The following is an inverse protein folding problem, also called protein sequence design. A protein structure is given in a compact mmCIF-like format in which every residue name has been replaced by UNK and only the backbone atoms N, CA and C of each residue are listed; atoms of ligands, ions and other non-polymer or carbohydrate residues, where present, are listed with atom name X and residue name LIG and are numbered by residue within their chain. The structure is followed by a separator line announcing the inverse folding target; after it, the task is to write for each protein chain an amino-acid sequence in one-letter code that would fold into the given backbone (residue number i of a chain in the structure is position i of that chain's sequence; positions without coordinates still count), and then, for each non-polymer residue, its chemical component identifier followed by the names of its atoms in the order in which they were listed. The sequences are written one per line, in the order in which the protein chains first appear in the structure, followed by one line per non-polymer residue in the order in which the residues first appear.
data_IF_934459213503
#
_entry.id   IF_934459213503
#
_cell.length_a   1.000
_cell.length_b   1.000
_cell.length_c   1.000
_cell.angle_alpha   90.00
_cell.angle_beta   90.00
_cell.angle_gamma   90.00
#
_symmetry.space_group_name_H-M   'P 1'
#
loop_
_entity.id
_entity.type
_entity.pdbx_description
1 polymer ?
#
# COMPACT_ATOMS: atom_id res chain seq x y z
N UNK A 1 12.42 -14.72 6.91
CA UNK A 1 11.11 -14.86 6.83
C UNK A 1 10.66 -13.59 7.70
N UNK A 2 11.08 -13.23 9.27
CA UNK A 2 10.45 -11.98 9.60
C UNK A 2 10.14 -11.18 8.62
N UNK A 3 10.99 -10.57 8.04
CA UNK A 3 10.89 -9.26 6.90
C UNK A 3 9.98 -9.39 6.21
N UNK A 4 9.53 -10.86 5.17
CA UNK A 4 8.64 -11.35 4.43
C UNK A 4 7.14 -11.48 5.63
N UNK A 5 6.90 -11.97 6.65
CA UNK A 5 5.81 -11.65 7.32
C UNK A 5 5.41 -10.11 7.29
N UNK A 6 6.48 -8.87 7.36
CA UNK A 6 5.76 -7.94 7.38
C UNK A 6 5.48 -7.20 5.86
N UNK A 7 6.17 -7.77 5.01
CA UNK A 7 5.92 -7.45 2.98
C UNK A 7 4.46 -8.16 3.05
N UNK A 8 4.70 -9.41 3.44
CA UNK A 8 2.95 -10.17 2.57
C UNK A 8 2.08 -9.24 2.93
N UNK A 9 1.56 -8.77 4.33
CA UNK A 9 0.17 -8.03 4.04
C UNK A 9 0.34 -6.64 3.33
N UNK A 10 1.18 -5.87 3.27
CA UNK A 10 1.38 -4.97 2.41
C UNK A 10 1.46 -5.20 0.80
N UNK A 11 2.19 -6.24 0.70
CA UNK A 11 1.73 -6.83 -0.92
C UNK A 11 -0.19 -6.95 -0.79
N UNK A 12 -0.54 -8.03 0.00
CA UNK A 12 -1.96 -8.38 0.00
C UNK A 12 -2.91 -7.37 -0.12
N UNK A 13 -2.54 -6.08 0.11
CA UNK A 13 -3.33 -4.69 0.71
C UNK A 13 -3.34 -3.92 -1.02
N UNK A 14 -2.14 -4.25 -1.25
CA UNK A 14 -2.10 -3.47 -2.77
C UNK A 14 -3.35 -4.20 -4.05
N UNK A 15 -2.80 -5.66 -4.01
CA UNK A 15 -3.25 -7.04 -4.80
C UNK A 15 -5.17 -6.60 -4.51
N UNK A 16 -5.25 -6.41 -3.20
CA UNK A 16 -6.64 -7.06 -3.22
C UNK A 16 -7.28 -5.00 -3.51
N UNK A 17 -6.41 -4.48 -3.10
CA UNK A 17 -6.83 -3.05 -3.35
C UNK A 17 -7.21 -2.18 -5.06
N UNK A 18 -6.72 -3.51 -5.52
CA UNK A 18 -6.43 -3.66 -7.39
C UNK A 18 -7.51 -4.39 -7.50
N UNK A 19 -7.98 -5.33 -7.23
CA UNK A 19 -8.83 -6.32 -7.19
C UNK A 19 -10.16 -5.74 -7.12
N UNK A 20 -10.12 -5.19 -5.93
CA UNK A 20 -11.68 -4.35 -5.74
C UNK A 20 -11.96 -3.09 -6.94
N UNK A 21 -10.64 -2.40 -7.54
CA UNK A 21 -11.49 -1.18 -8.63
C UNK A 21 -11.75 -2.23 -9.65
N UNK A 22 -11.57 -3.31 -10.16
CA UNK A 22 -12.13 -4.01 -11.58
C UNK A 22 -13.67 -3.68 -10.82
N UNK A 23 -14.42 -2.49 -11.31
CA UNK A 23 -15.76 -2.33 -10.96
C UNK A 23 -16.22 -1.54 -12.26
N UNK A 24 -17.32 -1.35 -12.71
CA UNK A 24 -17.77 -0.76 -13.91
C UNK A 24 -17.51 1.16 -13.57
N UNK A 25 -18.04 1.03 -12.40
CA UNK A 25 -18.18 2.71 -12.00
C UNK A 25 -16.87 3.04 -12.03
N UNK A 26 -15.86 2.51 -11.43
CA UNK A 26 -14.13 2.64 -11.32
C UNK A 26 -13.35 2.38 -12.73
N UNK A 27 -13.71 1.47 -13.56
CA UNK A 27 -13.48 1.52 -15.32
C UNK A 27 -13.84 2.06 -15.95
N UNK A 28 -14.99 2.79 -15.63
CA UNK A 28 -15.64 4.10 -16.53
C UNK A 28 -15.28 5.50 -16.10
N UNK A 29 -14.18 5.54 -14.88
CA UNK A 29 -13.77 6.92 -14.37
C UNK A 29 -14.77 7.76 -13.47
N UNK A 30 -16.56 6.83 -13.17
CA UNK A 30 -17.38 7.73 -12.54
C UNK A 30 -16.91 7.92 -11.00
N UNK A 31 -16.81 6.58 -10.12
CA UNK A 31 -16.01 6.67 -9.50
C UNK A 31 -14.78 7.51 -9.14
N UNK A 32 -13.70 7.26 -9.87
CA UNK A 32 -12.30 8.25 -9.79
C UNK A 32 -12.85 9.50 -10.11
N UNK A 33 -13.18 9.78 -10.85
CA UNK A 33 -13.43 11.39 -10.84
C UNK A 33 -14.50 12.11 -10.13
N UNK A 34 -15.37 11.32 -9.26
CA UNK A 34 -16.40 11.83 -8.18
C UNK A 34 -15.21 11.92 -6.55
N UNK A 35 -14.47 11.13 -6.82
CA UNK A 35 -13.88 11.25 -5.52
C UNK A 35 -12.96 12.08 -5.94
N UNK A 36 -12.16 12.29 -6.94
CA UNK A 36 -10.72 13.74 -7.02
C UNK A 36 -11.87 14.90 -6.88
N UNK A 37 -12.35 14.97 -7.71
CA UNK A 37 -13.77 16.15 -7.48
C UNK A 37 -13.91 16.95 -6.42
N UNK A 38 -14.03 15.71 -5.41
CA UNK A 38 -14.43 16.20 -4.07
C UNK A 38 -13.63 16.85 -3.56
N UNK A 39 -11.93 15.42 -3.48
CA UNK A 39 -11.18 16.55 -2.92
C UNK A 39 -10.48 17.89 -3.40
N UNK A 40 -10.73 17.99 -4.72
CA UNK A 40 -10.19 19.30 -5.21
C UNK A 40 -11.50 20.31 -5.01
N UNK A 41 -12.56 19.81 -4.40
CA UNK A 41 -14.09 20.64 -4.43
C UNK A 41 -13.20 22.50 -4.01
N UNK A 42 -13.76 23.52 -4.85
CA UNK A 42 -13.48 24.97 -4.82
C UNK A 42 -12.00 25.24 -5.14
N UNK A 43 -11.00 24.41 -5.89
CA UNK A 43 -10.13 24.46 -6.94
C UNK A 43 -9.88 25.00 -8.49
N UNK A 44 -9.29 25.22 -8.54
CA UNK A 44 -9.07 25.20 -10.10
C UNK A 44 -9.29 24.45 -11.16
N UNK A 45 -8.85 23.03 -10.15
CA UNK A 45 -8.31 21.80 -10.70
C UNK A 45 -9.53 20.79 -10.53
N UNK A 46 -10.72 21.39 -10.31
CA UNK A 46 -12.20 20.68 -10.37
C UNK A 46 -12.65 20.42 -11.69
N UNK A 47 -12.90 21.33 -12.01
CA UNK A 47 -13.59 21.35 -13.31
C UNK A 47 -12.60 20.41 -14.09
N UNK A 48 -11.03 20.62 -14.71
CA UNK A 48 -10.44 19.53 -15.17
C UNK A 48 -10.20 17.92 -14.43
N UNK A 49 -10.66 17.47 -13.44
CA UNK A 49 -10.26 16.06 -13.02
C UNK A 49 -11.83 15.92 -13.50
N UNK A 50 -13.41 16.57 -13.15
CA UNK A 50 -14.04 15.88 -13.68
C UNK A 50 -14.31 15.53 -15.03
N UNK A 51 -13.07 16.33 -16.16
CA UNK A 51 -13.46 15.64 -17.65
C UNK A 51 -13.59 14.11 -17.63
N UNK A 52 -14.23 13.57 -18.59
CA UNK A 52 -14.72 11.69 -18.66
C UNK A 52 -12.87 11.36 -18.72
N UNK A 53 -12.13 11.69 -19.97
CA UNK A 53 -10.87 11.44 -20.24
C UNK A 53 -9.95 11.55 -18.97
N UNK A 54 -9.92 12.39 -18.17
CA UNK A 54 -8.88 12.89 -16.83
C UNK A 54 -9.53 11.63 -15.56
N UNK A 55 -10.27 11.68 -15.70
CA UNK A 55 -11.33 10.91 -14.54
C UNK A 55 -10.81 9.26 -14.89
N UNK A 56 -11.06 8.94 -16.14
CA UNK A 56 -10.93 7.59 -17.03
C UNK A 56 -8.74 7.62 -16.87
N UNK A 57 -8.30 8.13 -16.62
CA UNK A 57 -6.64 7.72 -16.92
C UNK A 57 -6.26 7.99 -15.07
N UNK A 58 -7.04 8.65 -13.89
CA UNK A 58 -7.10 8.39 -12.74
C UNK A 58 -7.75 7.29 -12.62
N UNK A 59 -8.66 6.66 -12.83
CA UNK A 59 -9.44 4.75 -12.40
C UNK A 59 -7.92 4.06 -12.94
N UNK A 60 -7.56 4.14 -14.35
CA UNK A 60 -6.62 3.31 -14.39
C UNK A 60 -5.60 3.31 -14.28
N UNK A 61 -4.55 4.33 -13.72
CA UNK A 61 -3.35 4.80 -13.04
C UNK A 61 -3.57 4.15 -11.85
N UNK A 62 -4.63 4.12 -11.25
CA UNK A 62 -4.67 4.12 -9.57
C UNK A 62 -4.73 2.14 -9.76
N UNK A 63 -5.51 1.66 -10.51
CA UNK A 63 -5.69 0.22 -10.55
C UNK A 63 -4.48 -0.28 -11.15
N UNK A 64 -4.06 0.04 -12.16
CA UNK A 64 -2.23 -0.68 -12.85
C UNK A 64 -1.41 -0.50 -11.44
N UNK A 65 -1.12 0.99 -10.63
CA UNK A 65 -0.37 0.81 -9.92
C UNK A 65 -0.34 -0.03 -8.61
N UNK A 66 -1.43 -0.04 -7.91
CA UNK A 66 -1.82 -1.57 -7.19
C UNK A 66 -1.60 -2.63 -7.55
N UNK A 67 -1.57 -3.07 -8.81
CA UNK A 67 -0.92 -3.94 -8.82
C UNK A 67 0.21 -4.22 -9.38
N UNK A 68 0.82 -3.43 -10.27
CA UNK A 68 2.32 -3.33 -10.09
C UNK A 68 3.00 -3.06 -9.56
N UNK A 69 3.20 -2.27 -8.58
CA UNK A 69 3.71 -1.85 -7.20
C UNK A 69 4.66 -3.03 -6.51
N UNK A 70 3.32 -3.86 -5.59
CA UNK A 70 4.43 -4.77 -5.22
C UNK A 70 4.96 -5.75 -5.70
N UNK A 71 5.19 -6.06 -7.25
CA UNK A 71 6.18 -6.34 -8.00
C UNK A 71 7.27 -5.55 -8.37
N UNK A 72 7.07 -4.19 -8.43
CA UNK A 72 8.57 -3.67 -8.81
C UNK A 72 9.22 -3.13 -8.04
N UNK A 73 8.37 -3.37 -6.60
CA UNK A 73 9.56 -3.00 -5.63
C UNK A 73 10.37 -4.18 -4.81
N UNK A 74 9.22 -5.70 -4.81
CA UNK A 74 10.40 -7.05 -5.13
C UNK A 74 11.03 -7.13 -5.77
N UNK A 75 11.30 -6.65 -7.04
CA UNK A 75 12.22 -6.59 -8.03
C UNK A 75 13.30 -5.38 -8.28
N UNK A 76 14.58 -5.86 -7.67
CA UNK A 76 16.04 -4.89 -7.07
C UNK A 76 15.92 -4.19 -8.51
N UNK A 77 15.90 -4.12 -9.69
CA UNK A 77 16.16 -3.47 -10.79
C UNK A 77 15.04 -2.29 -10.63
N UNK A 78 14.25 -2.64 -10.78
CA UNK A 78 12.46 -1.24 -10.82
C UNK A 78 12.34 -0.92 -9.35
N UNK A 79 12.36 -1.57 -8.12
CA UNK A 79 12.66 -1.35 -6.69
C UNK A 79 13.07 0.41 -6.69
N UNK A 80 14.05 1.15 -7.16
CA UNK A 80 14.01 3.13 -6.66
C UNK A 80 13.10 3.39 -7.41
N UNK A 81 12.71 3.10 -8.89
CA UNK A 81 11.35 3.45 -9.29
C UNK A 81 10.17 3.63 -9.14
N UNK A 82 9.79 2.44 -8.07
CA UNK A 82 8.57 2.03 -8.04
C UNK A 82 8.57 2.83 -6.86
N UNK A 83 9.57 2.82 -5.88
CA UNK A 83 9.62 3.50 -4.75
C UNK A 83 8.91 5.09 -4.92
N UNK A 84 9.72 5.58 -5.98
CA UNK A 84 9.47 7.47 -6.27
C UNK A 84 8.12 7.20 -7.23
N UNK A 85 7.80 6.54 -7.87
CA UNK A 85 6.38 6.03 -8.16
C UNK A 85 5.65 6.44 -6.52
N UNK A 86 5.77 5.49 -5.45
CA UNK A 86 4.89 5.32 -4.47
C UNK A 86 4.99 6.73 -3.61
N UNK A 87 6.05 7.21 -3.40
CA UNK A 87 6.04 8.54 -2.97
C UNK A 87 5.23 9.66 -3.82
N UNK A 88 5.23 9.78 -5.00
CA UNK A 88 4.49 10.73 -5.85
C UNK A 88 2.69 10.07 -6.05
N UNK A 89 2.44 8.84 -5.78
CA UNK A 89 1.44 8.18 -5.56
C UNK A 89 0.53 8.13 -4.38
N UNK A 90 1.53 8.12 -2.91
CA UNK A 90 0.79 8.44 -1.74
C UNK A 90 0.64 9.68 -1.18
N UNK A 91 1.83 10.73 -1.21
CA UNK A 91 1.71 12.38 -1.74
C UNK A 91 0.42 12.84 -2.06
N UNK A 92 0.38 12.32 -3.47
CA UNK A 92 -0.96 13.11 -4.07
C UNK A 92 -2.16 12.11 -3.31
N UNK A 93 -2.25 11.09 -3.01
CA UNK A 93 -3.13 10.42 -2.06
C UNK A 93 -3.76 11.47 -0.61
N UNK A 94 -2.74 11.97 -0.44
CA UNK A 94 -2.74 12.73 1.05
C UNK A 94 -2.93 14.31 1.34
N UNK A 95 -3.04 14.64 -0.04
CA UNK A 95 -3.22 16.27 -0.26
C UNK A 95 -5.03 16.27 -0.82
N UNK A 96 -4.92 14.81 -1.51
CA UNK A 96 -6.23 15.07 -1.99
C UNK A 96 -7.42 13.87 -1.67
N UNK A 97 -7.20 13.62 -0.82
CA UNK A 97 -8.12 12.21 -0.45
C UNK A 97 -8.07 12.25 1.16
N UNK A 98 -8.88 12.59 1.96
CA UNK A 98 -9.05 12.78 3.74
C UNK A 98 -8.50 11.38 3.84
N UNK A 99 -7.57 10.78 4.12
CA UNK A 99 -7.41 9.09 4.40
C UNK A 99 -6.49 8.89 5.69
N UNK A 100 -6.16 10.54 6.03
CA UNK A 100 -5.55 10.75 7.57
C UNK A 100 -4.29 9.84 7.33
N UNK A 101 -3.27 9.00 8.37
CA UNK A 101 -2.08 9.05 8.56
C UNK A 101 -1.95 7.62 7.46
N UNK A 102 -2.59 7.10 6.61
CA UNK A 102 -2.68 5.88 5.76
C UNK A 102 -1.72 5.78 4.19
N UNK A 103 -1.51 7.10 3.97
CA UNK A 103 -0.68 7.03 2.85
C UNK A 103 0.90 7.20 2.98
N UNK A 104 1.08 8.28 4.43
CA UNK A 104 2.53 7.74 5.19
C UNK A 104 3.01 6.55 5.84
N UNK A 105 1.87 5.51 6.40
CA UNK A 105 2.01 4.59 6.73
C UNK A 105 2.31 3.50 5.16
N UNK A 106 1.67 3.61 4.33
CA UNK A 106 2.17 3.21 3.17
C UNK A 106 3.70 2.95 2.59
N UNK A 107 3.99 4.64 2.17
CA UNK A 107 5.59 5.15 2.66
C UNK A 107 6.13 4.36 3.38
N UNK A 108 6.29 4.53 4.95
CA UNK A 108 6.87 3.85 5.46
C UNK A 108 7.12 2.50 5.45
N UNK A 109 6.62 1.45 5.00
CA UNK A 109 5.96 0.09 5.11
C UNK A 109 6.79 -0.14 3.94
N UNK A 110 6.87 0.60 2.90
CA UNK A 110 7.13 0.46 1.21
C UNK A 110 8.86 0.36 1.79
N UNK A 111 9.62 0.97 2.34
CA UNK A 111 10.81 0.95 2.47
C UNK A 111 11.11 0.00 3.44
N UNK A 112 10.39 -1.36 3.93
CA UNK A 112 10.73 -2.51 4.32
C UNK A 112 11.13 -3.77 3.58
N UNK A 113 11.27 -3.30 1.65
CA UNK A 113 11.30 -3.66 0.85
C UNK A 113 12.87 -3.46 0.09
N UNK A 114 13.64 -2.33 1.22
CA UNK A 114 15.13 -2.43 0.52
C UNK A 114 15.83 -2.89 1.49
N UNK A 115 16.76 -2.97 1.27
CA UNK A 115 18.15 -3.43 2.20
C UNK A 115 18.36 -2.63 3.55
N UNK A 116 18.67 -3.36 4.38
CA UNK A 116 18.59 -2.70 5.69
C UNK A 116 19.63 -1.27 5.91
N UNK A 117 20.51 -1.43 4.94
CA UNK A 117 21.45 -0.34 5.14
C UNK A 117 21.23 0.57 3.95
N UNK A 118 20.03 0.44 3.47
CA UNK A 118 19.82 1.28 1.97
C UNK A 118 19.42 2.67 2.72
N UNK A 119 18.84 2.99 4.29
CA UNK A 119 18.88 4.44 4.40
C UNK A 119 20.12 4.81 4.48
N UNK A 120 21.42 4.23 4.72
CA UNK A 120 23.02 4.86 4.97
C UNK A 120 23.23 5.53 3.41
N UNK A 121 22.46 4.74 3.02
CA UNK A 121 23.17 5.44 1.11
C UNK A 121 22.31 6.56 1.00
N UNK A 122 21.87 7.77 1.40
CA UNK A 122 21.03 8.85 1.96
C UNK A 122 21.89 9.78 2.62
N UNK A 123 21.97 9.14 3.86
CA UNK A 123 22.86 9.64 4.94
C UNK A 123 24.13 10.15 5.02
N UNK A 124 24.48 12.07 4.91
CA UNK A 124 25.80 12.50 4.02
C UNK A 124 27.01 11.85 5.19
N UNK A 125 28.11 11.52 4.88
CA UNK A 125 28.99 10.74 5.71
C UNK A 125 29.47 11.69 6.65
N UNK A 126 29.44 12.79 7.32
CA UNK A 126 29.26 13.46 8.48
C UNK A 126 28.39 12.73 9.59
N UNK A 127 27.43 12.41 9.21
CA UNK A 127 25.99 12.05 9.76
C UNK A 127 26.77 10.73 10.34
N UNK A 128 26.88 9.79 9.10
CA UNK A 128 27.72 8.34 9.61
C UNK A 128 28.60 8.24 10.41
N UNK A 129 29.62 9.00 10.39
CA UNK A 129 30.51 8.84 11.26
C UNK A 129 30.15 9.43 12.72
N UNK A 130 29.12 10.00 13.19
CA UNK A 130 28.74 10.25 14.30
C UNK A 130 27.77 9.09 14.89
N UNK A 131 27.50 8.22 13.96
CA UNK A 131 26.05 7.72 14.02
C UNK A 131 27.27 5.82 13.51
N UNK A 132 27.90 5.22 13.25
CA UNK A 132 28.94 4.71 13.02
C UNK A 132 29.58 3.88 14.39
N UNK A 133 29.64 4.68 15.32
CA UNK A 133 30.62 4.53 16.77
C UNK A 133 28.97 3.82 17.77
N UNK A 134 28.06 4.42 17.84
CA UNK A 134 27.06 4.16 18.64
C UNK A 134 26.31 2.83 18.10
N UNK A 135 25.97 2.59 16.84
CA UNK A 135 25.12 1.92 16.36
C UNK A 135 26.09 0.40 15.63
N UNK A 136 27.19 0.36 15.60
CA UNK A 136 28.09 -0.67 14.68
C UNK A 136 28.14 -1.24 16.34
N UNK A 137 28.59 -0.58 17.19
CA UNK A 137 28.60 -1.52 18.56
C UNK A 137 27.56 -2.31 19.16
N UNK A 138 26.15 -1.82 19.65
CA UNK A 138 24.91 -2.04 19.64
C UNK A 138 24.41 -2.97 18.41
N UNK A 139 24.74 -3.04 17.53
CA UNK A 139 24.44 -3.89 16.42
C UNK A 139 24.85 -5.12 16.71
N UNK A 140 26.10 -5.55 16.94
CA UNK A 140 27.18 -6.58 16.93
C UNK A 140 26.47 -7.20 17.88
N UNK A 141 26.16 -6.47 19.14
CA UNK A 141 25.94 -7.63 20.50
C UNK A 141 24.28 -7.70 20.27
N UNK A 142 23.36 -7.35 19.53
CA UNK A 142 22.04 -7.70 20.01
C UNK A 142 21.71 -8.76 18.65
N UNK A 143 22.61 -8.84 17.58
CA UNK A 143 22.51 -10.23 16.21
C UNK A 143 22.77 -11.72 17.20
N UNK A 144 24.28 -11.60 17.63
CA UNK A 144 24.37 -12.91 18.10
C UNK A 144 23.67 -13.64 19.62
N UNK A 145 22.30 -12.97 19.85
CA UNK A 145 21.59 -12.82 21.01
C UNK A 145 19.61 -14.26 20.52
N UNK A 146 20.01 -14.03 19.34
CA UNK A 146 18.64 -13.88 18.62
C UNK A 146 18.50 -15.23 17.76
N UNK A 147 17.46 -16.32 18.63
CA UNK A 147 17.56 -17.17 17.96
C UNK A 147 16.57 -16.85 16.65
N UNK A 148 16.88 -16.44 15.33
CA UNK A 148 16.27 -16.60 13.89
C UNK A 148 15.37 -17.46 13.66
N UNK A 149 15.45 -18.61 14.16
CA UNK A 149 14.52 -19.29 13.23
C UNK A 149 13.17 -19.44 14.33
N UNK A 150 12.23 -19.75 13.61
CA UNK A 150 10.94 -19.89 14.37
C UNK A 150 10.74 -21.08 14.90
N UNK A 151 10.06 -21.31 15.73
CA UNK A 151 9.47 -22.54 16.68
C UNK A 151 8.31 -23.04 15.04
N UNK A 152 8.24 -24.74 15.05
CA UNK A 152 7.03 -24.85 14.80
C UNK A 152 5.85 -24.18 14.79
N UNK A 153 5.49 -24.50 15.57
CA UNK A 153 4.13 -23.74 16.53
C UNK A 153 3.58 -22.48 15.70
N UNK A 154 5.13 -21.67 15.93
CA UNK A 154 4.28 -20.13 15.34
C UNK A 154 4.60 -20.45 14.10
N UNK A 155 5.33 -21.36 13.15
CA UNK A 155 4.85 -21.23 11.70
C UNK A 155 3.29 -21.72 11.83
N UNK A 156 3.09 -22.65 12.17
CA UNK A 156 1.61 -23.18 11.87
C UNK A 156 0.82 -21.86 12.01
N UNK A 157 0.50 -21.34 12.91
CA UNK A 157 -0.22 -19.65 13.51
C UNK A 157 -0.24 -18.90 12.88
N UNK A 158 1.23 -18.66 12.40
CA UNK A 158 1.32 -17.62 11.01
C UNK A 158 1.13 -18.01 10.15
N UNK A 159 1.18 -19.49 9.53
CA UNK A 159 0.38 -20.19 8.34
C UNK A 159 -1.28 -19.88 8.14
N UNK A 160 -1.90 -20.08 9.16
CA UNK A 160 -3.17 -19.86 9.36
C UNK A 160 -3.14 -18.14 9.12
N UNK A 161 -2.86 -17.64 9.98
CA UNK A 161 -3.18 -15.75 10.24
C UNK A 161 -2.79 -15.63 8.58
N UNK A 162 -2.35 -15.91 7.71
CA UNK A 162 -1.55 -16.06 6.46
C UNK A 162 -2.66 -16.43 5.20
N UNK A 163 -3.49 -17.95 5.79
CA UNK A 163 -4.65 -18.24 5.03
C UNK A 163 -5.74 -17.27 5.10
N UNK A 164 -5.70 -17.39 6.43
CA UNK A 164 -7.08 -16.40 6.71
C UNK A 164 -7.35 -14.95 5.82
N UNK A 165 -6.10 -14.34 6.19
CA UNK A 165 -5.63 -13.20 5.16
C UNK A 165 -6.34 -13.49 3.57
N UNK A 166 -5.89 -14.48 3.06
CA UNK A 166 -6.03 -14.95 1.75
C UNK A 166 -7.54 -14.82 1.13
N UNK A 167 -7.84 -15.22 2.65
CA UNK A 167 -9.85 -16.27 1.99
C UNK A 167 -10.89 -14.96 2.66
N UNK A 168 -10.44 -14.17 4.15
CA UNK A 168 -11.41 -13.44 4.58
C UNK A 168 -12.04 -12.04 3.57
N UNK A 169 -10.67 -11.56 2.65
CA UNK A 169 -11.27 -10.90 1.52
C UNK A 169 -12.48 -10.74 0.59
N UNK A 170 -12.50 -12.02 0.38
CA UNK A 170 -13.50 -12.98 -0.59
C UNK A 170 -14.60 -12.96 0.18
N UNK A 171 -14.45 -13.07 1.52
CA UNK A 171 -16.02 -13.26 2.04
C UNK A 171 -17.18 -12.38 1.88
N UNK A 172 -17.08 -11.07 1.06
CA UNK A 172 -18.30 -9.79 0.41
C UNK A 172 -18.94 -10.77 -1.24
N UNK A 173 -18.34 -11.99 -1.00
CA UNK A 173 -18.74 -12.90 -2.49
C UNK A 173 -20.12 -13.53 -1.80
N UNK A 174 -19.84 -14.36 -0.54
CA UNK A 174 -20.84 -14.82 -0.06
C UNK A 174 -22.48 -13.80 0.33
N UNK A 175 -22.50 -12.55 0.05
CA UNK A 175 -23.58 -11.97 0.58
C UNK A 175 -24.20 -11.57 -1.15
N UNK A 176 -25.54 -11.73 -1.36
CA UNK A 176 -26.32 -11.25 -2.44
C UNK A 176 -26.63 -9.85 -2.71
N UNK A 177 -26.25 -9.76 -4.00
CA UNK A 177 -26.24 -8.56 -4.55
C UNK A 177 -25.34 -7.15 -4.68
N UNK A 178 -24.75 -6.37 -4.81
CA UNK A 178 -23.87 -5.46 -4.85
C UNK A 178 -23.19 -5.00 -3.58
N UNK A 179 -21.87 -5.15 -3.22
CA UNK A 179 -21.10 -5.19 -1.98
C UNK A 179 -21.17 -3.35 -1.98
N UNK A 180 -21.14 -3.05 -2.98
CA UNK A 180 -20.85 -1.25 -2.88
C UNK A 180 -22.00 -0.37 -2.44
N UNK A 181 -23.57 -1.30 -2.42
CA UNK A 181 -24.70 -0.59 -2.24
C UNK A 181 -24.92 -0.98 -0.01
N UNK A 182 -24.78 -2.53 -0.32
CA UNK A 182 -25.22 -2.97 0.94
C UNK A 182 -24.18 -3.20 2.36
N UNK A 183 -23.14 -2.85 1.52
CA UNK A 183 -22.11 -2.72 2.47
C UNK A 183 -21.10 -3.74 3.50
N UNK A 184 -22.20 -5.12 3.21
CA UNK A 184 -22.39 -6.73 3.81
C UNK A 184 -20.95 -7.08 3.38
N UNK A 185 -19.88 -7.75 4.32
CA UNK A 185 -19.13 -8.34 3.69
C UNK A 185 -17.97 -7.30 3.09
N UNK A 186 -17.91 -5.69 3.66
CA UNK A 186 -17.09 -5.02 3.58
C UNK A 186 -15.87 -5.14 3.95
N UNK A 187 -15.80 -5.32 5.55
CA UNK A 187 -14.70 -5.42 6.58
C UNK A 187 -13.73 -6.59 6.14
N UNK A 188 -12.74 -6.31 6.37
CA UNK A 188 -11.61 -6.65 6.36
C UNK A 188 -11.23 -7.14 4.27
N UNK A 189 -12.21 -6.67 3.61
CA UNK A 189 -11.80 -6.65 2.10
C UNK A 189 -11.49 -6.03 1.42
N UNK A 190 -10.55 -5.17 2.11
CA UNK A 190 -9.51 -3.63 1.08
C UNK A 190 -10.29 -3.08 0.49
N UNK A 191 -11.81 -2.82 0.51
CA UNK A 191 -12.51 -2.21 -0.12
C UNK A 191 -12.35 -0.49 0.22
N UNK A 192 -11.36 -0.22 0.07
CA UNK A 192 -11.48 1.41 1.00
C UNK A 192 -11.41 2.47 -0.92
N UNK A 193 -11.93 3.66 -0.22
CA UNK A 193 -12.11 4.92 -0.90
C UNK A 193 -12.83 4.29 -2.30
N UNK A 194 -13.32 3.42 -2.66
CA UNK A 194 -14.40 2.63 -4.16
C UNK A 194 -15.94 3.68 -4.48
N UNK A 195 -15.96 4.34 -2.83
CA UNK A 195 -17.99 5.11 -2.99
C UNK A 195 -17.66 6.44 -2.44
N UNK A 196 -18.42 7.13 -2.60
CA UNK A 196 -19.15 7.97 -1.92
C UNK A 196 -20.63 8.00 -1.33
N UNK A 197 -20.91 8.33 -0.47
CA UNK A 197 -22.38 8.61 0.23
C UNK A 197 -22.20 9.82 0.25
N UNK A 198 -23.54 10.11 -0.57
CA UNK A 198 -23.96 11.21 -0.87
C UNK A 198 -25.54 11.07 -0.12
#
# INVERSE_FOLDING_TARGET
FWLWLLRFPMTLGYVYGGIAKIEPDWLSGKAPGALIGKGLEGTFLEAWVRLPSVSLFYGWSGLLFDFLIPFAVLWKPTRKIAFLSAVLFHTHNYFVFSIGIFPLLALFLTTLYFEPDFPEQWIPQWIKQQWSNWYCKKRKKSLKELNLYPSKGLVSVLSLLILIQLVVPFRHLFYPGWTVWHEEGHWFAWRMMLRQKT
#
